data_IF_943754740558
#
_entry.id   IF_943754740558
#
_cell.length_a   1.000
_cell.length_b   1.000
_cell.length_c   1.000
_cell.angle_alpha   90.00
_cell.angle_beta   90.00
_cell.angle_gamma   90.00
#
_symmetry.space_group_name_H-M   'P 1'
#
loop_
_entity.id
_entity.type
_entity.pdbx_description
1 polymer ?
#
# COMPACT_ATOMS: atom_id res chain seq x y z
N UNK A 1 13.74 -1.58 -8.16
CA UNK A 1 12.45 -1.96 -7.57
C UNK A 1 11.75 -3.29 -7.50
N UNK A 2 11.54 -3.28 -6.07
CA UNK A 2 11.11 -4.29 -4.97
C UNK A 2 9.99 -4.68 -6.27
N UNK A 3 8.94 -5.90 -7.07
CA UNK A 3 7.94 -6.37 -7.51
C UNK A 3 6.85 -5.71 -6.85
N UNK A 4 5.56 -5.61 -7.23
CA UNK A 4 4.12 -5.40 -6.34
C UNK A 4 4.35 -6.37 -5.52
N UNK A 5 4.42 -7.85 -5.91
CA UNK A 5 4.50 -8.57 -4.77
C UNK A 5 4.79 -9.02 -3.84
N UNK A 6 6.56 -8.35 -3.94
CA UNK A 6 7.77 -7.87 -2.65
C UNK A 6 7.21 -6.87 -1.83
N UNK A 7 6.37 -5.73 -2.34
CA UNK A 7 5.80 -4.80 -1.85
C UNK A 7 4.46 -4.74 -0.88
N UNK A 8 3.89 -5.64 -1.45
CA UNK A 8 2.58 -6.52 -0.17
C UNK A 8 3.23 -7.45 0.61
N UNK A 9 4.19 -7.76 0.46
CA UNK A 9 5.00 -8.73 1.19
C UNK A 9 5.47 -7.97 2.57
N UNK A 10 6.10 -7.07 2.28
CA UNK A 10 6.64 -6.02 3.09
C UNK A 10 5.94 -5.24 3.85
N UNK A 11 4.41 -4.82 3.63
CA UNK A 11 3.36 -3.92 3.89
C UNK A 11 2.65 -5.13 5.03
N UNK A 12 2.65 -6.59 4.71
CA UNK A 12 2.17 -7.61 5.61
C UNK A 12 3.00 -7.78 6.82
N UNK A 13 3.94 -7.68 6.11
CA UNK A 13 5.24 -8.15 7.68
C UNK A 13 5.53 -6.50 8.50
N UNK A 14 5.09 -5.93 7.96
CA UNK A 14 5.07 -4.41 8.97
C UNK A 14 3.72 -4.28 9.60
N UNK A 15 2.65 -4.86 8.78
CA UNK A 15 1.48 -5.31 9.77
C UNK A 15 1.50 -5.96 11.17
N UNK A 16 2.48 -6.90 10.49
CA UNK A 16 2.56 -8.18 11.48
C UNK A 16 3.42 -7.39 12.82
N UNK A 17 4.89 -7.09 12.74
CA UNK A 17 5.50 -6.78 13.65
C UNK A 17 4.86 -5.52 13.98
N UNK A 18 4.36 -4.14 13.83
CA UNK A 18 3.64 -3.42 14.49
C UNK A 18 2.62 -2.91 13.89
N UNK A 19 1.62 -3.57 14.37
CA UNK A 19 -0.19 -3.09 14.19
C UNK A 19 -0.45 -1.16 14.56
N UNK A 20 0.36 -1.22 15.44
CA UNK A 20 -0.55 0.36 15.72
C UNK A 20 -0.05 1.52 14.51
N UNK A 21 0.66 0.85 13.41
CA UNK A 21 0.65 1.44 12.41
C UNK A 21 -0.44 1.68 11.35
N UNK A 22 -1.53 0.76 11.84
CA UNK A 22 -2.92 0.89 11.30
C UNK A 22 -3.84 1.29 12.37
N UNK A 23 -3.88 1.79 14.08
CA UNK A 23 -4.05 2.02 14.46
C UNK A 23 -4.99 2.79 13.99
N UNK A 24 -6.47 3.29 14.39
CA UNK A 24 -7.63 3.83 14.48
C UNK A 24 -8.59 3.64 12.76
N UNK A 25 -7.74 2.58 12.10
CA UNK A 25 -8.36 2.12 10.98
C UNK A 25 -9.06 0.84 10.79
N UNK A 26 -9.96 0.65 10.59
CA UNK A 26 -10.84 -0.83 10.20
C UNK A 26 -11.40 -1.08 9.08
N UNK A 27 -10.81 -1.36 7.68
CA UNK A 27 -11.35 -1.41 7.18
C UNK A 27 -10.79 -3.03 6.30
N UNK A 28 -11.32 -2.80 4.73
CA UNK A 28 -10.54 -3.67 3.85
C UNK A 28 -10.33 -2.86 2.71
N UNK A 29 -8.95 -3.03 2.56
CA UNK A 29 -8.63 -2.08 1.29
C UNK A 29 -8.24 -3.45 -0.05
N UNK A 30 -9.08 -3.33 -1.34
CA UNK A 30 -8.65 -4.15 -2.06
C UNK A 30 -7.87 -3.05 -3.11
N UNK A 31 -6.95 -3.55 -3.89
CA UNK A 31 -6.00 -2.97 -4.59
C UNK A 31 -6.06 -4.18 -6.22
N UNK A 32 -6.91 -2.86 -6.77
CA UNK A 32 -6.73 -3.84 -8.79
C UNK A 32 -5.67 -3.22 -9.33
N UNK A 33 -4.65 -4.53 -9.72
CA UNK A 33 -3.76 -3.48 -10.34
C UNK A 33 -3.44 -3.96 -11.62
N UNK A 34 -3.47 -3.26 -12.51
CA UNK A 34 -3.44 -3.47 -14.15
C UNK A 34 -2.16 -3.16 -14.56
N UNK A 35 -1.63 -3.55 -16.05
CA UNK A 35 0.06 -3.48 -16.81
C UNK A 35 0.74 -4.80 -16.24
N UNK A 36 1.50 -4.74 -16.21
CA UNK A 36 3.14 -5.77 -16.52
C UNK A 36 3.08 -6.76 -15.08
N UNK A 37 2.73 -6.35 -14.25
CA UNK A 37 2.36 -6.92 -12.85
C UNK A 37 0.84 -6.73 -12.47
N UNK A 38 0.08 -7.01 -12.76
CA UNK A 38 -1.56 -7.16 -12.56
C UNK A 38 -1.63 -8.19 -12.16
N UNK A 39 -2.92 -7.95 -11.13
CA UNK A 39 -3.24 -8.42 -9.55
C UNK A 39 -4.67 -7.94 -8.97
N UNK A 40 -5.04 -8.65 -8.07
CA UNK A 40 -6.00 -8.10 -6.99
C UNK A 40 -5.45 -8.71 -5.39
N UNK A 41 -4.96 -7.60 -4.75
CA UNK A 41 -4.21 -7.80 -3.70
C UNK A 41 -5.47 -7.40 -2.05
N UNK A 42 -5.44 -7.71 -1.08
CA UNK A 42 -6.74 -6.66 0.17
C UNK A 42 -5.21 -6.72 1.42
N UNK A 43 -6.02 -5.38 1.67
CA UNK A 43 -5.04 -5.33 3.04
C UNK A 43 -6.20 -5.00 3.84
N UNK A 44 -6.25 -6.03 4.85
CA UNK A 44 -7.27 -5.97 5.84
C UNK A 44 -7.03 -5.66 7.09
N UNK A 45 -7.62 -4.33 7.73
CA UNK A 45 -6.94 -3.59 9.25
C UNK A 45 -8.06 -4.07 10.00
N UNK A 46 -7.78 -4.32 10.91
CA UNK A 46 -8.68 -4.75 12.20
C UNK A 46 -7.89 -4.22 13.90
N UNK A 47 -9.06 -3.56 14.26
CA UNK A 47 -8.13 -3.67 15.67
C UNK A 47 -7.09 -3.92 16.08
N UNK A 48 -7.43 -5.28 16.24
CA UNK A 48 -5.95 -6.06 16.76
C UNK A 48 -5.28 -7.18 15.62
N UNK A 49 -5.40 -6.84 14.52
CA UNK A 49 -4.48 -7.64 13.30
C UNK A 49 -4.71 -6.97 12.05
N UNK A 50 -3.38 -6.90 11.54
CA UNK A 50 -3.32 -6.59 9.98
C UNK A 50 -2.95 -7.60 9.34
N UNK A 51 -3.46 -7.64 7.90
CA UNK A 51 -2.34 -8.87 6.86
C UNK A 51 -2.61 -8.30 5.51
N UNK A 52 -2.22 -8.68 4.92
CA UNK A 52 -2.48 -9.02 3.47
C UNK A 52 -3.04 -9.94 2.60
N UNK A 53 -3.40 -9.98 1.36
CA UNK A 53 -4.10 -11.22 1.21
C UNK A 53 -4.13 -11.37 -0.45
N UNK A 54 -3.86 -12.27 -1.30
CA UNK A 54 -3.53 -12.22 -3.21
C UNK A 54 -4.96 -12.78 -3.08
N UNK A 55 -5.63 -11.99 -3.71
CA UNK A 55 -6.63 -11.88 -4.45
C UNK A 55 -8.12 -11.30 -3.77
N UNK A 56 -9.27 -11.77 -3.97
CA UNK A 56 -10.37 -10.83 -3.13
C UNK A 56 -11.42 -11.93 -2.56
N UNK A 57 -10.80 -11.99 -1.17
CA UNK A 57 -10.98 -12.80 0.03
C UNK A 57 -12.72 -12.63 0.88
N UNK A 58 -12.36 -11.39 1.30
CA UNK A 58 -13.24 -10.42 2.12
C UNK A 58 -13.89 -9.08 1.13
N UNK A 59 -15.25 -9.04 1.80
CA UNK A 59 -16.02 -7.78 1.29
C UNK A 59 -14.67 -6.32 1.45
N UNK A 60 -14.53 -5.59 0.44
CA UNK A 60 -14.14 -4.76 0.19
C UNK A 60 -14.83 -3.54 0.28
N UNK A 61 -14.07 -2.60 1.80
CA UNK A 61 -14.32 -1.14 2.21
C UNK A 61 -14.24 0.13 0.85
N UNK A 62 -13.26 -0.25 0.63
CA UNK A 62 -12.99 0.60 -0.25
C UNK A 62 -12.13 -0.40 -1.54
N UNK A 63 -12.34 -0.15 -2.90
CA UNK A 63 -11.48 -0.09 -4.08
C UNK A 63 -10.79 0.56 -4.35
N UNK A 64 -9.31 0.32 -4.85
CA UNK A 64 -8.12 1.52 -5.63
C UNK A 64 -7.88 0.67 -6.90
N UNK A 65 -8.36 1.18 -8.06
CA UNK A 65 -8.07 0.68 -9.44
C UNK A 65 -6.65 1.49 -10.05
N UNK A 66 -5.42 1.07 -10.67
CA UNK A 66 -4.49 1.71 -10.72
C UNK A 66 -3.57 1.05 -11.37
N UNK A 67 -2.38 1.60 -12.05
CA UNK A 67 -1.38 0.57 -12.70
C UNK A 67 -0.73 0.71 -11.54
N UNK A 68 -0.14 -1.20 -11.94
CA UNK A 68 1.20 -1.58 -11.24
C UNK A 68 2.55 -0.51 -11.22
N UNK A 69 2.82 0.17 -12.21
CA UNK A 69 4.00 1.14 -12.54
C UNK A 69 3.78 2.11 -11.39
N UNK A 70 2.69 2.62 -11.42
CA UNK A 70 2.12 3.89 -10.86
C UNK A 70 2.10 3.49 -9.36
N UNK A 71 1.04 2.12 -8.81
CA UNK A 71 1.41 1.52 -7.34
C UNK A 71 3.17 1.57 -6.88
N UNK A 72 3.93 1.14 -7.45
CA UNK A 72 5.69 0.74 -7.73
C UNK A 72 5.87 2.31 -7.20
N UNK A 73 6.28 3.20 -7.86
CA UNK A 73 6.38 4.88 -7.83
C UNK A 73 6.08 5.60 -6.72
N UNK A 74 4.78 5.29 -6.43
CA UNK A 74 3.91 6.24 -5.33
C UNK A 74 4.03 5.56 -4.07
N UNK A 75 4.29 3.87 -4.07
CA UNK A 75 4.17 2.87 -2.71
C UNK A 75 5.72 3.04 -2.52
N UNK A 76 6.69 3.36 -3.45
CA UNK A 76 7.88 3.53 -3.17
C UNK A 76 8.17 5.09 -1.94
N UNK A 77 7.64 6.09 -2.32
CA UNK A 77 7.77 7.41 -1.89
C UNK A 77 7.05 7.44 -0.36
N UNK A 78 6.29 6.95 0.25
CA UNK A 78 5.63 6.40 1.63
C UNK A 78 7.34 6.23 2.51
N UNK A 79 8.16 5.39 1.52
CA UNK A 79 9.18 5.04 2.48
C UNK A 79 10.54 5.28 2.22
N UNK A 80 10.35 7.08 2.06
CA UNK A 80 11.44 7.98 1.88
C UNK A 80 11.27 8.93 3.22
N UNK A 81 11.93 8.37 4.28
CA UNK A 81 12.29 9.08 5.85
C UNK A 81 13.20 10.37 4.82
N UNK A 82 12.47 11.18 5.03
CA UNK A 82 13.52 12.92 5.02
C UNK A 82 14.89 12.98 4.64
N UNK A 83 14.55 13.34 3.18
CA UNK A 83 15.91 13.77 2.27
C UNK A 83 15.75 14.81 1.61
N UNK A 84 14.61 15.32 0.90
CA UNK A 84 14.24 16.22 -0.07
C UNK A 84 13.98 17.19 0.07
N UNK A 85 14.43 18.27 0.22
CA UNK A 85 13.90 19.58 0.24
C UNK A 85 12.43 20.18 -0.86
N UNK A 86 11.90 20.68 -0.68
CA UNK A 86 11.08 20.68 -1.45
C UNK A 86 11.21 22.36 -1.85
N UNK A 87 12.43 22.77 -3.11
CA UNK A 87 12.82 23.70 -3.17
C UNK A 87 11.29 24.74 -3.56
N UNK A 88 10.85 25.48 -2.83
CA UNK A 88 9.83 26.56 -3.20
C UNK A 88 9.75 26.88 -4.39
N UNK A 89 9.24 26.63 -5.63
CA UNK A 89 9.24 27.61 -7.34
C UNK A 89 7.83 28.69 -6.31
N UNK A 90 8.39 29.55 -5.51
CA UNK A 90 7.65 30.77 -5.53
C UNK A 90 8.58 31.96 -6.42
N UNK A 91 7.39 32.22 -7.61
CA UNK A 91 7.44 33.24 -8.68
C UNK A 91 8.19 34.26 -8.23
N UNK A 92 9.07 35.01 -8.98
CA UNK A 92 9.19 36.46 -9.05
C UNK A 92 10.53 36.43 -10.40
#
# INVERSE_FOLDING_TARGET
>A
MPSVKEVFQMIDQQLKEDISRAEGIVAVYQFNLSGDEAGVYQVVLRPDAGFVIEGEQEPSDCTLSMDSEDFKKNGGRGIERNGGVYERAASH
#
